data_IF_981085220806
#
_entry.id   IF_981085220806
#
_cell.length_a   1.000
_cell.length_b   1.000
_cell.length_c   1.000
_cell.angle_alpha   90.00
_cell.angle_beta   90.00
_cell.angle_gamma   90.00
#
_symmetry.space_group_name_H-M   'P 1'
#
loop_
_entity.id
_entity.type
_entity.pdbx_description
1 polymer ?
#
# COMPACT_ATOMS: atom_id res chain seq x y z
N UNK A 1 9.96 19.72 -65.08
CA UNK A 1 9.71 18.03 -64.99
C UNK A 1 10.46 18.12 -63.68
N UNK A 2 9.97 17.90 -62.32
CA UNK A 2 10.93 17.97 -61.35
C UNK A 2 11.17 16.13 -61.03
N UNK A 3 12.57 15.65 -61.30
CA UNK A 3 12.51 14.52 -61.12
C UNK A 3 12.77 14.36 -59.76
N UNK A 4 11.77 13.90 -59.08
CA UNK A 4 12.10 13.06 -57.20
C UNK A 4 12.89 11.66 -57.46
N UNK A 5 14.25 11.70 -56.49
CA UNK A 5 14.83 10.55 -55.99
C UNK A 5 13.92 9.60 -55.51
N UNK A 6 14.05 8.25 -56.10
CA UNK A 6 13.17 6.87 -55.52
C UNK A 6 13.34 7.00 -54.14
N UNK A 7 13.73 7.63 -53.39
CA UNK A 7 14.19 7.19 -51.89
C UNK A 7 13.20 8.56 -51.84
N UNK A 8 12.75 9.73 -51.92
CA UNK A 8 11.96 10.88 -51.38
C UNK A 8 10.51 10.22 -51.67
N UNK A 9 10.64 9.06 -53.09
CA UNK A 9 9.11 8.95 -53.04
C UNK A 9 8.87 8.06 -52.08
N UNK A 10 9.50 7.01 -51.71
CA UNK A 10 9.55 6.02 -50.86
C UNK A 10 9.58 6.20 -49.32
N UNK A 11 10.27 7.65 -48.49
CA UNK A 11 9.52 8.00 -47.74
C UNK A 11 8.05 8.86 -47.38
N UNK A 12 8.06 9.52 -48.30
CA UNK A 12 6.98 10.09 -49.04
C UNK A 12 5.28 8.95 -48.36
N UNK A 13 5.65 7.78 -48.93
CA UNK A 13 4.69 6.81 -48.98
C UNK A 13 4.28 6.32 -47.77
N UNK A 14 5.60 5.75 -46.96
CA UNK A 14 6.04 5.46 -45.66
C UNK A 14 4.94 6.28 -44.61
N UNK A 15 5.32 7.75 -44.87
CA UNK A 15 4.67 8.53 -43.89
C UNK A 15 3.17 9.00 -43.99
N UNK A 16 2.39 8.69 -45.30
CA UNK A 16 0.91 8.56 -45.93
C UNK A 16 0.53 7.17 -45.43
N UNK A 17 0.88 6.16 -45.24
CA UNK A 17 0.35 4.64 -44.87
C UNK A 17 0.70 4.88 -43.13
N UNK A 18 1.88 5.99 -42.69
CA UNK A 18 1.22 6.30 -41.05
C UNK A 18 0.55 6.78 -40.70
N UNK A 19 0.42 7.32 -41.84
CA UNK A 19 -0.67 9.15 -41.14
C UNK A 19 -2.41 8.34 -41.48
N UNK A 20 -2.26 7.01 -42.64
CA UNK A 20 -3.38 6.50 -42.46
C UNK A 20 -4.06 5.50 -41.94
N UNK A 21 -3.04 4.75 -41.12
CA UNK A 21 -3.40 4.15 -39.99
C UNK A 21 -3.00 4.55 -38.55
N UNK A 22 -2.78 5.52 -38.41
CA UNK A 22 -3.74 6.14 -37.32
C UNK A 22 -4.77 7.20 -37.11
N UNK A 23 -5.89 7.36 -38.32
CA UNK A 23 -6.85 7.34 -38.79
C UNK A 23 -7.57 6.53 -38.38
N UNK A 24 -7.28 5.43 -38.83
CA UNK A 24 -8.16 4.13 -38.12
C UNK A 24 -8.48 3.41 -37.01
N UNK A 25 -7.21 4.02 -36.31
CA UNK A 25 -6.80 3.61 -34.67
C UNK A 25 -8.24 4.85 -33.78
N UNK A 26 -8.40 6.07 -34.52
CA UNK A 26 -9.25 6.96 -33.98
C UNK A 26 -10.80 6.12 -33.87
N UNK A 27 -10.79 6.08 -35.38
CA UNK A 27 -12.48 5.45 -35.53
C UNK A 27 -13.25 4.45 -35.12
N UNK A 28 -12.00 3.52 -34.24
CA UNK A 28 -12.48 2.32 -33.35
C UNK A 28 -12.81 2.46 -31.90
N UNK A 29 -12.45 3.68 -31.36
CA UNK A 29 -12.31 3.77 -30.06
C UNK A 29 -13.80 5.13 -29.53
N UNK A 30 -14.62 5.44 -30.83
CA UNK A 30 -15.60 5.98 -30.70
C UNK A 30 -17.11 4.99 -30.70
N UNK A 31 -16.63 3.96 -31.04
CA UNK A 31 -18.07 3.31 -31.09
C UNK A 31 -18.28 2.17 -30.27
N UNK A 32 -18.17 2.19 -29.57
CA UNK A 32 -18.41 1.13 -28.09
C UNK A 32 -18.83 2.12 -26.94
N UNK A 33 -19.67 3.10 -27.10
CA UNK A 33 -20.03 3.52 -25.97
C UNK A 33 -21.91 3.85 -26.56
N UNK A 34 -22.67 3.43 -25.53
CA UNK A 34 -24.35 3.46 -25.41
C UNK A 34 -25.48 2.64 -26.00
N UNK A 35 -26.20 1.83 -24.82
CA UNK A 35 -27.47 1.28 -25.47
C UNK A 35 -28.15 2.01 -24.49
N UNK A 36 -28.96 2.86 -24.16
CA UNK A 36 -30.50 2.45 -24.46
C UNK A 36 -31.32 1.77 -23.56
N UNK A 37 -31.86 2.61 -22.25
CA UNK A 37 -32.76 3.00 -22.03
C UNK A 37 -34.51 2.16 -22.14
N UNK A 38 -34.79 2.13 -20.76
CA UNK A 38 -36.82 2.17 -20.60
C UNK A 38 -37.27 2.70 -20.23
N UNK A 39 -37.96 3.85 -20.13
CA UNK A 39 -38.90 4.34 -19.12
C UNK A 39 -40.34 3.49 -18.60
N UNK A 40 -41.08 3.74 -17.45
CA UNK A 40 -42.19 3.26 -17.42
C UNK A 40 -42.68 4.66 -16.34
N UNK A 41 -43.73 5.47 -16.77
CA UNK A 41 -44.03 6.34 -15.89
C UNK A 41 -45.49 6.10 -15.71
N UNK A 42 -45.88 6.24 -14.13
CA UNK A 42 -47.29 6.38 -14.26
C UNK A 42 -48.11 6.46 -12.42
N UNK A 43 -48.58 8.08 -12.63
CA UNK A 43 -49.60 7.93 -11.40
C UNK A 43 -49.43 8.90 -10.09
N UNK A 44 -50.07 9.99 -9.96
CA UNK A 44 -49.39 11.04 -9.40
C UNK A 44 -50.91 10.82 -7.96
N UNK A 45 -50.23 11.16 -6.89
CA UNK A 45 -50.67 11.89 -6.00
C UNK A 45 -50.07 12.28 -4.27
N UNK A 46 -50.66 13.63 -4.09
CA UNK A 46 -49.57 14.15 -2.73
C UNK A 46 -49.89 14.40 -1.68
N UNK A 47 -48.63 13.54 -0.66
CA UNK A 47 -49.34 14.55 0.67
C UNK A 47 -47.65 14.28 1.48
N UNK A 48 -47.24 15.57 1.99
CA UNK A 48 -46.32 15.83 3.23
C UNK A 48 -45.28 15.97 3.41
N UNK A 49 -44.72 16.69 2.81
CA UNK A 49 -43.51 17.50 3.86
C UNK A 49 -42.90 16.55 4.82
N UNK A 50 -42.12 15.81 4.56
CA UNK A 50 -41.50 15.36 6.00
C UNK A 50 -39.85 15.48 5.91
N UNK A 51 -38.92 16.36 6.48
CA UNK A 51 -37.85 16.76 6.36
C UNK A 51 -36.47 15.31 6.67
N UNK A 52 -35.72 15.02 5.54
CA UNK A 52 -34.61 14.10 5.81
C UNK A 52 -33.90 14.00 7.05
N UNK A 53 -34.73 13.68 8.45
CA UNK A 53 -34.31 12.70 9.10
C UNK A 53 -33.00 11.81 8.82
N UNK A 54 -32.15 12.54 8.58
CA UNK A 54 -30.17 11.49 8.37
C UNK A 54 -30.35 10.70 9.27
N UNK A 55 -30.85 9.63 9.10
CA UNK A 55 -30.54 8.48 9.25
C UNK A 55 -29.31 8.32 9.32
N UNK A 56 -28.25 8.54 10.10
CA UNK A 56 -26.80 8.40 10.13
C UNK A 56 -26.63 6.72 10.27
N UNK A 57 -26.75 6.04 9.54
CA UNK A 57 -26.57 4.92 9.55
C UNK A 57 -24.81 4.27 9.98
N UNK A 58 -24.40 4.16 11.00
CA UNK A 58 -23.67 4.07 11.81
C UNK A 58 -22.34 2.87 11.34
N UNK A 59 -21.70 3.49 9.97
CA UNK A 59 -20.78 2.44 9.60
C UNK A 59 -20.20 1.84 10.46
N UNK A 60 -19.76 0.76 10.28
CA UNK A 60 -19.06 0.06 11.21
C UNK A 60 -17.35 -0.01 11.16
N UNK A 61 -17.22 0.10 9.89
CA UNK A 61 -15.46 0.92 9.77
C UNK A 61 -15.72 2.01 9.77
N UNK A 62 -14.68 2.93 10.48
CA UNK A 62 -14.69 4.57 10.63
C UNK A 62 -13.26 4.43 10.55
N UNK A 63 -13.11 6.07 9.69
CA UNK A 63 -11.59 6.58 9.90
C UNK A 63 -11.32 7.08 11.07
N UNK A 64 -10.62 7.03 12.37
CA UNK A 64 -9.74 7.49 13.47
C UNK A 64 -9.15 8.24 12.69
N UNK A 65 -8.58 9.55 13.66
CA UNK A 65 -7.02 10.18 13.46
C UNK A 65 -6.02 9.43 14.23
N UNK A 66 -4.89 9.56 13.51
CA UNK A 66 -3.68 9.14 13.77
C UNK A 66 -2.59 10.00 14.01
N UNK A 67 -2.34 10.52 14.88
CA UNK A 67 -1.20 11.74 14.89
C UNK A 67 0.22 10.46 14.38
N UNK A 68 1.23 11.03 13.67
CA UNK A 68 2.45 10.87 13.43
C UNK A 68 3.50 11.62 13.20
N UNK A 69 4.63 11.62 14.17
CA UNK A 69 5.73 12.48 13.89
C UNK A 69 6.17 12.41 12.87
N UNK A 70 6.34 13.43 12.31
CA UNK A 70 7.11 13.15 10.60
C UNK A 70 8.53 13.53 10.64
N UNK A 71 8.79 14.47 11.32
CA UNK A 71 9.75 15.03 11.51
C UNK A 71 9.99 16.59 12.73
N UNK A 72 10.92 17.16 12.34
CA UNK A 72 11.05 19.16 12.90
C UNK A 72 10.85 19.95 12.07
N UNK A 73 9.93 20.87 12.20
CA UNK A 73 9.87 21.66 11.22
C UNK A 73 11.06 22.79 10.81
N UNK A 74 11.47 23.01 9.92
CA UNK A 74 12.52 23.95 9.36
C UNK A 74 12.27 25.07 9.96
N UNK A 75 11.32 26.12 9.69
CA UNK A 75 10.46 27.11 10.10
C UNK A 75 10.49 27.67 11.65
N UNK A 76 10.23 26.86 12.34
CA UNK A 76 9.92 26.46 13.96
C UNK A 76 10.64 25.67 14.84
N UNK A 77 11.68 24.82 14.39
CA UNK A 77 11.97 23.95 15.21
C UNK A 77 10.86 23.23 16.42
N UNK A 78 9.87 22.45 15.99
CA UNK A 78 8.87 22.07 16.84
C UNK A 78 8.84 20.94 15.74
N UNK A 79 7.81 19.58 16.57
CA UNK A 79 7.73 18.57 15.56
C UNK A 79 6.29 18.31 15.15
N UNK A 80 6.51 18.31 13.95
CA UNK A 80 5.39 18.27 12.90
C UNK A 80 4.89 16.67 13.11
N UNK A 81 3.87 16.96 13.53
CA UNK A 81 2.14 15.60 13.99
C UNK A 81 1.65 15.70 12.54
N UNK A 82 1.50 14.64 12.01
CA UNK A 82 0.65 14.65 10.50
C UNK A 82 -0.74 13.78 10.90
N UNK A 83 -1.70 13.98 10.54
CA UNK A 83 -3.08 13.01 10.70
C UNK A 83 -2.91 11.65 9.69
N UNK A 84 -2.25 10.78 9.77
CA UNK A 84 -2.15 9.69 8.42
C UNK A 84 -3.44 9.21 8.60
N UNK A 85 -4.13 9.04 9.24
CA UNK A 85 -5.25 7.94 9.39
C UNK A 85 -5.54 6.47 10.03
N UNK A 86 -6.23 6.07 10.30
CA UNK A 86 -6.52 4.60 10.66
C UNK A 86 -7.67 4.17 10.90
N UNK A 87 -7.88 3.04 10.03
CA UNK A 87 -9.22 2.49 10.18
C UNK A 87 -9.77 1.43 11.28
N UNK A 88 -10.68 1.80 12.01
CA UNK A 88 -11.10 0.91 13.08
C UNK A 88 -12.80 0.53 13.19
N UNK A 89 -12.76 -0.98 13.64
CA UNK A 89 -14.10 -1.57 13.90
C UNK A 89 -14.69 -0.73 15.10
N UNK A 90 -15.47 0.09 14.81
CA UNK A 90 -16.28 0.52 15.81
C UNK A 90 -18.04 0.34 15.12
N UNK A 91 -18.14 -0.95 15.58
CA UNK A 91 -19.54 -1.53 15.85
C UNK A 91 -20.26 -1.46 17.20
N UNK A 92 -21.73 -0.98 16.82
CA UNK A 92 -22.46 -0.71 18.60
C UNK A 92 -22.73 -2.53 18.03
N UNK A 93 -22.03 -3.32 18.61
CA UNK A 93 -22.34 -4.60 18.36
C UNK A 93 -21.61 -5.53 19.55
N UNK A 94 -21.67 -5.13 20.76
CA UNK A 94 -21.84 -5.99 21.76
C UNK A 94 -22.73 -5.94 22.54
N UNK A 95 -23.62 -6.68 22.98
CA UNK A 95 -24.64 -6.81 23.92
C UNK A 95 -23.91 -6.09 25.12
N UNK A 96 -24.10 -5.40 25.71
CA UNK A 96 -23.34 -5.00 27.19
C UNK A 96 -24.50 -6.00 27.82
N UNK A 97 -23.62 -6.79 28.60
CA UNK A 97 -23.92 -7.59 29.56
C UNK A 97 -24.44 -7.03 31.07
N UNK A 98 -25.76 -6.83 31.34
CA UNK A 98 -26.05 -5.52 31.65
C UNK A 98 -26.07 -6.56 33.45
N UNK A 99 -25.01 -5.39 33.93
CA UNK A 99 -24.22 -6.31 35.13
C UNK A 99 -25.65 -6.64 35.77
N UNK A 100 -25.28 -7.18 36.97
CA UNK A 100 -25.97 -7.98 38.28
C UNK A 100 -26.69 -6.31 38.94
N UNK A 101 -25.49 -5.37 39.66
CA UNK A 101 -25.99 -4.26 39.90
C UNK A 101 -26.75 -3.28 39.50
N UNK A 102 -26.79 -3.03 38.08
CA UNK A 102 -27.67 -2.65 37.53
C UNK A 102 -28.88 -2.95 37.19
N UNK A 103 -29.15 -4.29 36.88
CA UNK A 103 -30.00 -5.18 37.34
C UNK A 103 -31.54 -4.93 37.97
N UNK A 104 -30.77 -4.98 39.28
CA UNK A 104 -31.22 -4.94 40.69
C UNK A 104 -31.46 -3.77 41.23
N UNK A 105 -30.48 -2.46 40.60
CA UNK A 105 -30.99 -0.99 40.97
C UNK A 105 -32.38 -0.95 40.15
N UNK A 106 -32.26 -1.31 39.44
CA UNK A 106 -33.87 -1.31 38.15
C UNK A 106 -34.46 -1.69 38.53
N UNK A 107 -34.85 -3.05 38.94
CA UNK A 107 -35.51 -3.83 39.74
C UNK A 107 -36.49 -2.92 41.02
N UNK A 108 -35.10 -2.06 41.25
CA UNK A 108 -35.87 -1.57 42.61
C UNK A 108 -36.31 -0.60 42.56
N UNK A 109 -36.38 0.19 41.59
CA UNK A 109 -37.11 1.42 40.47
C UNK A 109 -38.02 1.65 39.64
N UNK A 110 -38.54 -0.01 39.49
CA UNK A 110 -39.43 -0.48 39.04
C UNK A 110 -40.55 -1.43 39.23
N UNK A 111 -40.54 -1.52 40.75
CA UNK A 111 -41.13 -2.75 41.50
C UNK A 111 -42.35 -3.43 40.72
N UNK A 112 -43.04 -2.68 39.77
CA UNK A 112 -44.31 -3.30 39.14
C UNK A 112 -44.27 -4.04 37.70
N UNK A 113 -42.63 -4.04 37.17
CA UNK A 113 -42.62 -4.78 36.07
C UNK A 113 -41.69 -5.76 36.30
N UNK A 114 -42.19 -6.46 35.44
CA UNK A 114 -41.54 -8.19 35.25
C UNK A 114 -39.98 -8.11 35.32
N UNK A 115 -39.35 -8.62 36.21
CA UNK A 115 -37.61 -8.62 36.34
C UNK A 115 -36.68 -9.05 34.41
N UNK A 116 -38.04 -10.29 34.09
CA UNK A 116 -37.57 -10.37 32.31
C UNK A 116 -37.78 -9.76 31.35
N UNK A 117 -38.69 -8.65 31.08
CA UNK A 117 -39.66 -7.37 30.65
C UNK A 117 -38.15 -6.39 30.74
N UNK A 118 -37.98 -6.40 31.72
CA UNK A 118 -36.86 -5.18 32.20
C UNK A 118 -35.83 -5.25 32.05
N UNK A 119 -35.10 -6.49 31.80
CA UNK A 119 -33.86 -6.99 31.25
C UNK A 119 -33.74 -7.19 29.85
N UNK A 120 -35.24 -7.80 29.20
CA UNK A 120 -35.17 -7.45 27.63
C UNK A 120 -34.83 -5.70 27.41
N UNK A 121 -35.97 -5.15 28.04
CA UNK A 121 -36.01 -3.47 27.76
C UNK A 121 -34.71 -2.98 27.55
N UNK A 122 -33.83 -3.33 28.93
CA UNK A 122 -32.45 -2.83 28.98
C UNK A 122 -31.49 -3.28 28.66
N UNK A 123 -31.55 -4.78 28.38
CA UNK A 123 -30.68 -5.30 27.30
C UNK A 123 -30.29 -5.05 26.21
N UNK A 124 -29.75 -3.71 25.78
CA UNK A 124 -30.31 -3.21 24.30
C UNK A 124 -30.03 -4.42 23.61
N UNK A 125 -30.85 -4.68 22.60
CA UNK A 125 -31.08 -4.87 20.79
C UNK A 125 -30.88 -3.04 20.40
N UNK A 126 -29.82 -2.74 20.69
CA UNK A 126 -29.21 -2.34 19.26
C UNK A 126 -29.24 -3.40 18.16
N UNK A 127 -30.18 -3.01 17.13
CA UNK A 127 -29.67 -3.73 15.67
C UNK A 127 -28.18 -3.14 15.67
N UNK A 128 -27.22 -3.59 15.85
CA UNK A 128 -25.50 -3.30 15.91
C UNK A 128 -25.99 -3.77 13.86
N UNK A 129 -25.67 -2.72 13.36
CA UNK A 129 -25.19 -2.75 11.66
C UNK A 129 -24.24 -3.93 11.92
N UNK A 130 -24.35 -5.26 11.47
CA UNK A 130 -23.17 -6.15 11.51
C UNK A 130 -21.96 -5.79 11.03
N UNK A 131 -20.98 -6.05 12.18
CA UNK A 131 -20.17 -5.09 12.46
C UNK A 131 -19.29 -6.44 11.14
N UNK A 132 -18.59 -5.65 10.21
CA UNK A 132 -17.94 -6.52 8.86
C UNK A 132 -17.84 -7.64 9.00
N UNK A 133 -18.89 -8.37 8.16
CA UNK A 133 -18.81 -9.72 7.71
C UNK A 133 -18.01 -10.76 8.41
N UNK A 134 -17.81 -12.00 9.26
CA UNK A 134 -17.16 -12.82 9.72
C UNK A 134 -16.00 -12.76 9.27
N UNK A 135 -15.57 -12.59 7.92
CA UNK A 135 -13.98 -12.94 7.11
C UNK A 135 -13.80 -11.47 6.79
N UNK A 136 -13.96 -10.47 6.81
CA UNK A 136 -13.89 -9.03 6.63
C UNK A 136 -13.63 -8.36 8.04
N UNK A 137 -12.29 -7.59 7.16
CA UNK A 137 -11.60 -6.76 8.09
C UNK A 137 -11.82 -5.02 7.70
N UNK A 138 -11.75 -4.61 8.19
CA UNK A 138 -11.74 -2.93 8.25
C UNK A 138 -10.89 -2.60 7.63
N UNK A 139 -10.53 -2.10 6.65
CA UNK A 139 -8.99 -1.95 6.12
C UNK A 139 -9.35 -0.34 5.22
N UNK A 140 -8.51 0.37 5.03
CA UNK A 140 -8.21 1.64 4.39
C UNK A 140 -8.61 1.20 2.91
N UNK A 141 -9.13 2.31 2.14
CA UNK A 141 -9.99 1.91 0.99
C UNK A 141 -10.12 2.92 -0.47
N UNK A 142 -9.17 4.23 0.40
CA UNK A 142 -8.28 5.38 -0.71
C UNK A 142 -7.47 6.09 0.29
N UNK A 143 -6.65 6.45 -0.12
CA UNK A 143 -5.23 6.97 0.08
C UNK A 143 -4.57 8.24 -0.56
N UNK A 144 -4.40 9.32 -0.24
CA UNK A 144 -3.37 10.43 -1.09
C UNK A 144 -2.37 10.56 -0.59
N UNK A 145 -1.09 11.08 -0.96
CA UNK A 145 -0.09 11.49 -0.74
C UNK A 145 0.47 12.91 -0.15
N UNK A 146 1.11 13.07 0.60
CA UNK A 146 1.18 14.60 0.91
C UNK A 146 2.60 14.26 1.29
N UNK A 147 2.73 15.73 1.05
CA UNK A 147 4.81 16.00 1.44
C UNK A 147 4.99 17.30 2.52
N UNK A 148 5.78 17.24 3.20
CA UNK A 148 6.18 17.91 4.06
C UNK A 148 7.73 18.82 3.94
N UNK A 149 7.96 19.32 4.39
CA UNK A 149 9.38 20.10 4.71
C UNK A 149 9.58 19.70 5.63
N UNK A 150 10.68 19.09 6.14
CA UNK A 150 11.77 18.84 7.84
C UNK A 150 12.89 19.43 7.56
N UNK A 151 13.51 19.36 8.43
CA UNK A 151 14.83 19.78 8.52
C UNK A 151 15.80 18.71 8.28
N UNK A 152 15.51 17.61 7.77
CA UNK A 152 16.04 16.05 7.09
C UNK A 152 15.14 16.51 5.61
N UNK A 153 14.64 17.49 4.84
CA UNK A 153 14.68 17.63 3.92
C UNK A 153 12.83 17.10 3.52
N UNK A 154 12.63 17.00 2.38
CA UNK A 154 10.81 16.70 1.94
C UNK A 154 10.29 15.54 2.35
N UNK A 155 9.73 15.12 3.07
CA UNK A 155 9.04 13.97 3.23
C UNK A 155 8.03 13.75 2.93
N UNK A 156 7.70 12.41 1.73
CA UNK A 156 6.32 11.89 1.57
C UNK A 156 5.48 11.12 2.47
N UNK A 157 4.06 11.19 3.19
CA UNK A 157 3.42 10.35 4.00
C UNK A 157 2.34 10.41 3.17
N UNK A 158 1.85 8.70 2.66
CA UNK A 158 0.78 8.74 2.71
C UNK A 158 -0.70 8.48 3.40
N UNK A 159 -1.51 8.98 3.26
CA UNK A 159 -2.61 9.48 4.29
C UNK A 159 -3.96 8.93 3.87
N UNK A 160 -4.63 8.16 4.59
CA UNK A 160 -5.64 7.62 4.62
C UNK A 160 -7.15 8.24 4.52
N UNK A 161 -7.99 8.39 3.41
CA UNK A 161 -9.07 9.09 3.26
C UNK A 161 -10.15 8.55 3.58
N UNK A 162 -10.43 6.79 3.46
CA UNK A 162 -11.23 6.31 3.75
C UNK A 162 -11.26 4.97 4.12
N UNK A 163 -12.34 4.45 4.72
CA UNK A 163 -12.07 2.88 5.02
C UNK A 163 -13.23 1.93 4.69
N UNK A 164 -13.23 0.64 4.49
CA UNK A 164 -14.29 -0.44 4.35
C UNK A 164 -13.81 -2.06 4.24
N UNK A 165 -14.75 -2.42 4.81
CA UNK A 165 -14.61 -3.56 5.04
C UNK A 165 -14.00 -4.52 4.25
N UNK A 166 -13.25 -5.35 3.77
CA UNK A 166 -12.80 -6.02 2.85
C UNK A 166 -12.63 -7.30 3.71
N UNK A 167 -12.64 -8.44 2.57
CA UNK A 167 -12.31 -9.94 2.88
C UNK A 167 -10.22 -10.37 3.19
N UNK A 168 -10.13 -10.71 3.99
CA UNK A 168 -8.75 -10.59 4.41
C UNK A 168 -8.37 -11.52 3.65
N UNK A 169 -7.24 -11.67 2.59
CA UNK A 169 -6.69 -12.55 1.95
C UNK A 169 -6.28 -13.78 2.38
N UNK A 170 -6.59 -14.74 2.59
CA UNK A 170 -5.73 -16.42 3.05
C UNK A 170 -4.66 -16.49 2.86
N UNK A 171 -3.70 -16.62 1.94
CA UNK A 171 -2.35 -16.18 1.28
C UNK A 171 -2.39 -14.91 1.35
N UNK A 172 -1.10 -14.96 1.76
CA UNK A 172 -0.25 -13.49 1.01
C UNK A 172 0.18 -13.52 -0.43
N UNK A 173 -0.49 -12.23 -0.66
CA UNK A 173 -0.51 -11.71 -2.09
C UNK A 173 -1.11 -9.92 -2.24
N UNK A 174 -0.57 -9.28 -3.24
CA UNK A 174 -0.29 -8.22 -3.34
C UNK A 174 -2.14 -8.05 -3.51
N UNK A 175 -2.12 -6.70 -2.79
CA UNK A 175 -3.53 -6.41 -2.87
C UNK A 175 -3.48 -4.87 -3.61
N UNK A 176 -4.19 -4.50 -4.77
CA UNK A 176 -4.15 -3.27 -5.57
C UNK A 176 -4.72 -1.99 -4.31
N UNK A 177 -3.75 -1.11 -4.30
CA UNK A 177 -3.66 0.41 -3.66
C UNK A 177 -3.43 1.47 -4.19
N UNK A 178 -5.05 2.29 -4.40
CA UNK A 178 -4.78 2.80 -5.72
C UNK A 178 -4.17 4.83 -4.62
N UNK A 179 -3.30 4.91 -4.91
CA UNK A 179 -3.16 6.47 -4.24
C UNK A 179 -2.92 7.41 -5.03
N UNK A 180 -3.35 8.83 -4.88
CA UNK A 180 -3.24 9.94 -5.34
C UNK A 180 -2.48 10.79 -5.02
N UNK A 181 -1.62 11.39 -5.94
CA UNK A 181 -0.25 11.92 -5.78
C UNK A 181 -0.42 13.64 -6.32
N UNK A 182 -0.19 14.35 -5.96
CA UNK A 182 -0.62 15.75 -5.92
C UNK A 182 -1.68 16.41 -6.47
N UNK A 183 -2.93 15.94 -5.22
CA UNK A 183 -4.16 16.20 -5.42
C UNK A 183 -4.50 17.66 -5.33
N UNK A 184 -5.68 18.23 -6.55
CA UNK A 184 -5.62 19.42 -6.67
C UNK A 184 -4.90 20.37 -7.37
N UNK A 185 -3.88 19.74 -8.04
CA UNK A 185 -3.41 20.33 -9.03
C UNK A 185 -3.64 19.48 -10.39
N UNK A 186 -2.91 20.42 -11.63
CA UNK A 186 -2.74 20.11 -12.96
C UNK A 186 -1.95 18.82 -13.10
N UNK A 187 -1.04 18.73 -11.90
CA UNK A 187 -0.19 17.29 -12.17
C UNK A 187 -0.63 15.96 -11.32
N UNK A 188 -2.03 15.92 -10.89
CA UNK A 188 -2.54 15.19 -10.34
C UNK A 188 -2.45 13.64 -11.27
N UNK A 189 -1.97 13.03 -10.21
CA UNK A 189 -2.12 11.29 -10.67
C UNK A 189 -2.18 10.61 -9.91
N UNK A 190 -3.07 9.62 -10.52
CA UNK A 190 -3.79 8.43 -9.56
C UNK A 190 -2.49 7.01 -9.86
N UNK A 191 -2.43 6.49 -8.81
CA UNK A 191 -1.36 5.25 -9.38
C UNK A 191 -1.39 4.42 -8.33
N UNK A 192 -1.66 3.16 -9.24
CA UNK A 192 -2.09 1.41 -7.84
C UNK A 192 -0.25 1.22 -7.99
N UNK A 193 0.08 1.86 -6.33
CA UNK A 193 1.07 1.49 -5.61
C UNK A 193 1.36 -0.04 -4.70
N UNK A 194 -0.23 -1.20 -5.06
CA UNK A 194 -0.28 -1.75 -4.56
C UNK A 194 -0.05 -2.01 -2.63
N UNK A 195 -0.30 -2.71 -2.17
CA UNK A 195 0.48 -3.43 -0.72
C UNK A 195 -0.10 -4.84 -0.66
N UNK A 196 1.22 -6.06 0.09
CA UNK A 196 0.62 -6.59 0.28
C UNK A 196 0.40 -7.54 1.19
N UNK A 197 -0.87 -8.24 1.27
CA UNK A 197 -2.12 -8.14 2.28
C UNK A 197 -1.92 -10.32 2.15
N UNK A 198 -2.32 -10.60 3.55
CA UNK A 198 -2.57 -12.45 3.67
C UNK A 198 -2.12 -12.62 4.66
N UNK A 199 -2.40 -14.39 5.22
CA UNK A 199 -1.06 -15.18 6.10
C UNK A 199 -0.24 -15.84 5.44
N UNK A 200 0.80 -15.47 6.55
CA UNK A 200 2.00 -16.59 6.29
C UNK A 200 1.96 -17.74 7.50
N UNK A 201 2.78 -18.46 7.31
CA UNK A 201 3.57 -19.21 8.73
C UNK A 201 3.90 -18.30 9.40
N UNK A 202 4.35 -19.00 10.85
CA UNK A 202 5.31 -18.44 11.64
C UNK A 202 6.19 -18.03 11.74
N UNK A 203 6.85 -17.19 11.65
CA UNK A 203 8.20 -16.32 11.70
C UNK A 203 7.68 -15.38 10.29
N UNK A 204 7.45 -15.68 9.57
CA UNK A 204 6.94 -14.75 8.16
C UNK A 204 6.13 -14.14 8.32
N UNK A 205 6.43 -13.15 7.27
CA UNK A 205 5.61 -12.14 6.93
C UNK A 205 5.29 -11.79 5.49
N UNK A 206 4.09 -10.84 5.51
CA UNK A 206 4.11 -10.94 3.76
C UNK A 206 4.50 -9.69 3.43
N UNK A 207 5.56 -9.12 2.74
CA UNK A 207 6.68 -8.60 2.39
C UNK A 207 6.49 -8.39 0.80
N UNK A 208 6.63 -7.37 0.12
CA UNK A 208 6.90 -7.02 -1.33
C UNK A 208 8.18 -7.64 -1.45
N UNK A 209 8.20 -9.10 -2.74
CA UNK A 209 9.50 -9.50 -3.20
C UNK A 209 10.06 -8.30 -4.53
N UNK A 210 8.85 -7.83 -4.79
CA UNK A 210 9.56 -7.08 -6.05
C UNK A 210 8.80 -5.79 -6.25
N UNK A 211 9.54 -4.93 -6.51
CA UNK A 211 8.88 -3.39 -6.68
C UNK A 211 9.99 -2.90 -7.84
N UNK A 212 8.59 -2.38 -8.72
CA UNK A 212 9.25 -1.51 -10.22
C UNK A 212 9.30 0.44 -10.00
N UNK A 213 9.94 1.02 -9.84
CA UNK A 213 9.79 2.62 -9.58
C UNK A 213 9.18 3.17 -11.14
N UNK A 214 8.15 4.19 -10.88
CA UNK A 214 7.67 5.10 -11.91
C UNK A 214 8.08 6.06 -11.59
N UNK A 215 8.45 7.17 -12.75
CA UNK A 215 8.65 8.14 -12.78
C UNK A 215 7.23 9.05 -12.89
N UNK A 216 6.84 10.10 -11.91
CA UNK A 216 5.85 10.89 -11.91
C UNK A 216 6.37 12.04 -12.08
N UNK A 217 5.75 12.77 -12.74
CA UNK A 217 5.76 14.63 -12.88
C UNK A 217 5.27 15.23 -11.80
N UNK A 218 6.01 15.97 -10.79
CA UNK A 218 5.73 16.46 -9.80
C UNK A 218 6.10 18.32 -10.10
N UNK A 219 5.63 19.02 -9.39
CA UNK A 219 5.73 20.18 -9.28
C UNK A 219 7.28 21.00 -8.80
N UNK A 220 7.94 20.25 -8.20
CA UNK A 220 9.50 20.04 -8.10
C UNK A 220 10.54 19.15 -9.50
N UNK A 221 9.97 18.48 -10.36
CA UNK A 221 10.65 17.63 -11.21
C UNK A 221 9.73 16.28 -11.18
N UNK A 222 10.59 15.81 -11.97
CA UNK A 222 9.90 14.00 -12.32
C UNK A 222 10.32 13.48 -10.58
N UNK A 223 9.40 12.76 -9.87
CA UNK A 223 9.52 11.97 -8.77
C UNK A 223 9.19 10.54 -8.67
N UNK A 224 10.15 9.60 -8.28
CA UNK A 224 10.55 8.15 -8.67
C UNK A 224 9.24 7.62 -7.04
N UNK A 225 8.36 7.18 -7.61
CA UNK A 225 7.60 6.05 -6.53
C UNK A 225 7.37 4.42 -7.11
N UNK A 226 7.43 4.10 -5.83
CA UNK A 226 8.19 2.36 -5.85
C UNK A 226 6.57 2.20 -6.12
N UNK A 227 6.96 0.88 -6.62
CA UNK A 227 4.55 0.27 -7.33
C UNK A 227 5.49 -0.89 -6.63
N UNK A 228 5.15 -2.10 -5.62
CA UNK A 228 5.05 -3.31 -5.34
C UNK A 228 3.98 -4.19 -6.81
N UNK A 229 4.97 -5.07 -7.20
CA UNK A 229 4.55 -5.75 -8.24
C UNK A 229 4.01 -7.42 -7.99
N UNK A 230 5.10 -7.77 -7.08
CA UNK A 230 4.81 -9.04 -6.13
C UNK A 230 5.21 -9.49 -4.77
N UNK A 231 4.58 -9.75 -4.03
CA UNK A 231 4.25 -10.45 -2.87
C UNK A 231 4.89 -11.82 -2.34
N UNK A 232 5.53 -12.13 -1.43
CA UNK A 232 5.88 -13.19 -0.64
C UNK A 232 6.21 -13.67 1.02
N UNK A 233 5.99 -14.81 1.34
CA UNK A 233 6.17 -14.75 2.85
C UNK A 233 7.72 -14.70 3.24
N UNK A 234 8.17 -14.06 3.91
CA UNK A 234 9.44 -13.57 4.03
C UNK A 234 9.86 -13.23 5.13
N UNK A 235 11.22 -13.42 5.79
CA UNK A 235 12.04 -13.35 7.04
C UNK A 235 11.48 -11.72 7.20
N UNK A 236 12.36 -11.42 8.42
CA UNK A 236 13.00 -10.05 8.98
C UNK A 236 13.70 -9.26 8.20
N UNK A 237 14.57 -10.19 7.74
CA UNK A 237 15.84 -9.79 6.73
C UNK A 237 15.71 -10.84 5.26
N UNK A 238 15.31 -10.09 4.36
CA UNK A 238 15.00 -11.14 3.01
C UNK A 238 15.80 -10.73 1.65
N UNK A 239 15.53 -11.06 0.81
CA UNK A 239 16.33 -11.14 -0.64
C UNK A 239 14.93 -10.31 -1.32
N UNK A 240 14.94 -9.12 -1.40
CA UNK A 240 13.98 -8.97 -2.65
C UNK A 240 14.87 -8.21 -4.02
N UNK A 241 13.94 -8.63 -5.37
CA UNK A 241 14.87 -8.30 -6.57
C UNK A 241 14.80 -7.11 -7.23
N UNK A 242 16.18 -6.80 -7.63
CA UNK A 242 16.49 -5.65 -8.32
C UNK A 242 16.63 -6.08 -9.33
N UNK A 243 16.73 -5.53 -10.83
CA UNK A 243 16.95 -5.38 -12.15
C UNK A 243 18.43 -4.59 -12.71
N UNK A 244 18.67 -5.12 -12.83
CA UNK A 244 20.72 -4.25 -13.62
C UNK A 244 20.27 -4.52 -15.21
N UNK A 245 20.56 -3.54 -15.61
CA UNK A 245 20.55 -3.69 -17.24
C UNK A 245 22.21 -3.74 -17.67
N UNK A 246 22.39 -4.61 -18.17
CA UNK A 246 23.82 -5.00 -18.55
C UNK A 246 23.98 -4.65 -20.08
N UNK A 247 24.96 -4.47 -20.53
CA UNK A 247 25.58 -4.37 -21.77
C UNK A 247 26.70 -5.60 -21.78
N UNK A 248 27.10 -6.57 -22.22
CA UNK A 248 27.93 -6.92 -22.70
C UNK A 248 28.45 -6.87 -23.89
N UNK A 249 29.90 -6.49 -24.25
CA UNK A 249 30.66 -6.33 -25.59
C UNK A 249 31.58 -7.12 -26.24
N UNK A 250 31.03 -7.80 -27.35
CA UNK A 250 31.72 -8.89 -27.85
C UNK A 250 32.80 -7.86 -29.16
N UNK A 251 33.88 -9.21 -29.58
CA UNK A 251 34.85 -8.29 -30.00
C UNK A 251 34.10 -7.84 -31.36
N UNK A 252 33.39 -8.01 -32.34
CA UNK A 252 32.73 -8.07 -33.33
C UNK A 252 31.34 -7.71 -33.18
N UNK A 253 30.80 -6.34 -32.11
CA UNK A 253 29.80 -5.76 -32.67
C UNK A 253 28.85 -5.23 -31.76
N UNK A 254 27.76 -4.49 -32.06
CA UNK A 254 27.06 -4.07 -30.92
C UNK A 254 26.50 -5.07 -29.69
N UNK A 255 26.17 -4.55 -28.49
CA UNK A 255 26.52 -4.84 -27.36
C UNK A 255 25.06 -5.94 -27.01
N UNK A 256 25.26 -6.84 -26.62
CA UNK A 256 24.14 -7.90 -25.97
C UNK A 256 23.64 -6.86 -24.75
N UNK A 257 22.63 -6.45 -24.91
CA UNK A 257 21.59 -6.24 -23.77
C UNK A 257 21.10 -7.41 -23.07
N UNK A 258 21.22 -7.45 -21.58
CA UNK A 258 20.23 -8.07 -20.77
C UNK A 258 20.20 -8.01 -19.36
N UNK A 259 18.49 -7.97 -19.10
CA UNK A 259 18.50 -7.67 -17.72
C UNK A 259 18.30 -8.90 -16.51
N UNK A 260 18.99 -8.52 -15.51
CA UNK A 260 19.43 -9.27 -14.59
C UNK A 260 18.93 -9.33 -13.50
N UNK A 261 18.48 -10.06 -12.94
CA UNK A 261 18.16 -9.68 -10.84
C UNK A 261 19.35 -10.05 -10.43
N UNK A 262 19.88 -8.98 -9.61
CA UNK A 262 21.37 -8.75 -8.96
C UNK A 262 20.89 -8.63 -7.67
N UNK A 263 19.62 -8.35 -7.63
CA UNK A 263 19.15 -9.09 -5.89
C UNK A 263 19.41 -7.86 -4.95
N UNK A 264 18.76 -7.47 -4.13
CA UNK A 264 19.51 -6.62 -2.89
C UNK A 264 18.80 -7.28 -1.56
N UNK A 265 19.01 -6.62 -0.29
CA UNK A 265 18.92 -7.51 0.95
C UNK A 265 17.79 -6.50 1.75
N UNK A 266 16.50 -6.64 1.66
CA UNK A 266 15.52 -5.32 2.56
C UNK A 266 15.40 -6.19 3.73
N UNK A 267 15.81 -5.29 5.07
CA UNK A 267 14.91 -5.43 5.90
C UNK A 267 15.59 -5.14 7.85
N UNK A 268 14.76 -5.71 8.81
CA UNK A 268 15.52 -5.06 9.89
C UNK A 268 16.29 -6.42 10.88
N UNK A 269 17.02 -6.19 11.62
CA UNK A 269 17.33 -7.24 12.30
C UNK A 269 17.55 -7.22 13.74
N UNK A 270 16.08 -6.26 13.96
CA UNK A 270 15.88 -6.16 15.78
C UNK A 270 15.54 -7.05 16.99
N UNK A 271 15.78 -8.48 15.75
CA UNK A 271 14.91 -9.80 16.68
C UNK A 271 16.31 -10.51 17.84
N UNK A 272 17.38 -9.66 17.10
CA UNK A 272 18.30 -10.43 18.36
C UNK A 272 18.78 -10.05 19.77
N UNK A 273 17.98 -11.06 20.60
CA UNK A 273 18.09 -10.66 21.81
C UNK A 273 19.83 -11.39 22.35
N UNK A 274 20.01 -10.11 22.99
CA UNK A 274 21.51 -10.32 23.43
C UNK A 274 21.60 -11.35 24.69
N UNK A 275 20.13 -12.06 24.62
CA UNK A 275 20.36 -13.31 26.29
C UNK A 275 21.05 -14.70 25.70
N UNK A 276 20.91 -14.92 24.15
CA UNK A 276 21.73 -16.24 23.86
C UNK A 276 23.19 -15.88 24.15
N UNK A 277 23.95 -14.83 23.92
CA UNK A 277 25.21 -15.04 23.90
C UNK A 277 25.60 -14.21 24.54
N UNK A 278 25.50 -14.30 26.33
CA UNK A 278 25.81 -13.35 27.27
C UNK A 278 26.93 -14.91 27.72
N UNK A 279 28.36 -14.22 27.67
CA UNK A 279 29.46 -14.80 28.39
C UNK A 279 29.65 -14.71 29.80
N UNK A 280 29.23 -13.44 30.55
CA UNK A 280 29.16 -13.45 31.77
C UNK A 280 28.20 -12.94 32.22
N UNK A 281 27.24 -13.06 33.25
CA UNK A 281 26.13 -12.90 33.98
C UNK A 281 26.55 -12.63 34.96
N UNK A 282 25.52 -11.16 35.70
CA UNK A 282 25.69 -10.97 37.40
C UNK A 282 24.66 -11.64 38.06
N UNK A 283 25.14 -11.69 39.20
CA UNK A 283 24.15 -12.78 40.58
C UNK A 283 22.73 -11.91 40.06
N UNK A 284 22.51 -10.10 39.84
CA UNK A 284 21.50 -9.66 39.78
C UNK A 284 20.23 -10.14 38.13
N UNK A 285 21.09 -11.38 37.74
CA UNK A 285 20.72 -11.66 35.60
C UNK A 285 21.08 -10.59 34.99
N UNK A 286 21.51 -9.89 35.01
CA UNK A 286 21.83 -8.38 34.30
C UNK A 286 23.45 -9.42 33.43
N UNK A 287 23.05 -9.16 31.92
CA UNK A 287 24.15 -9.76 31.22
C UNK A 287 25.61 -8.41 31.47
N UNK A 288 26.75 -8.90 31.94
CA UNK A 288 27.99 -8.10 31.82
C UNK A 288 28.58 -8.19 30.97
N UNK A 289 28.87 -9.50 29.98
CA UNK A 289 29.59 -8.80 28.99
C UNK A 289 29.07 -10.24 27.79
N UNK A 290 28.87 -9.05 26.73
CA UNK A 290 28.59 -10.04 25.20
C UNK A 290 29.40 -9.90 24.27
N UNK A 291 29.76 -10.66 23.51
CA UNK A 291 30.78 -11.04 22.22
C UNK A 291 30.01 -10.09 21.32
N UNK A 292 29.14 -10.10 21.01
CA UNK A 292 27.88 -9.49 20.56
C UNK A 292 28.08 -7.83 20.12
N UNK A 293 28.42 -6.98 19.09
CA UNK A 293 28.23 -5.86 18.49
C UNK A 293 26.84 -5.40 18.67
N UNK A 294 25.98 -4.50 19.32
CA UNK A 294 24.50 -4.45 19.62
C UNK A 294 23.80 -3.64 18.48
N UNK A 295 24.41 -4.15 16.98
CA UNK A 295 23.91 -3.99 15.89
C UNK A 295 23.86 -4.80 14.62
N UNK A 296 23.04 -5.51 14.39
CA UNK A 296 22.47 -6.32 13.16
C UNK A 296 22.19 -5.60 12.37
N UNK A 297 22.95 -5.98 11.03
CA UNK A 297 22.25 -5.50 9.80
C UNK A 297 21.69 -6.47 9.02
N UNK A 298 20.86 -6.26 8.11
CA UNK A 298 20.27 -7.20 6.89
C UNK A 298 21.76 -7.09 5.39
N UNK A 299 22.00 -7.83 5.40
CA UNK A 299 23.15 -8.03 4.68
C UNK A 299 23.00 -9.23 3.82
N UNK A 300 23.99 -9.23 2.42
CA UNK A 300 23.86 -10.34 1.94
C UNK A 300 24.87 -11.46 2.30
N UNK A 301 24.57 -12.66 2.46
CA UNK A 301 25.05 -14.18 3.19
C UNK A 301 25.46 -14.78 2.11
N UNK A 302 24.62 -14.69 0.83
CA UNK A 302 25.54 -15.30 -0.41
C UNK A 302 25.32 -14.42 -1.92
N UNK A 303 26.69 -14.49 -2.14
CA UNK A 303 27.00 -13.69 -3.53
C UNK A 303 27.43 -14.51 -4.46
N UNK A 304 27.28 -13.96 -5.76
CA UNK A 304 27.88 -14.93 -7.13
C UNK A 304 28.25 -14.11 -7.91
N UNK A 305 29.20 -13.90 -8.11
CA UNK A 305 29.78 -13.08 -9.78
C UNK A 305 29.95 -13.06 -10.63
N UNK A 306 29.61 -12.53 -11.30
CA UNK A 306 29.49 -12.39 -12.86
C UNK A 306 30.27 -11.62 -13.66
N UNK A 307 31.08 -11.74 -14.64
CA UNK A 307 31.93 -11.99 -15.65
C UNK A 307 31.27 -11.11 -17.06
N UNK A 308 31.60 -9.98 -17.07
CA UNK A 308 31.51 -9.33 -18.88
C UNK A 308 32.39 -8.12 -18.99
N UNK A 309 32.02 -8.46 -20.36
CA UNK A 309 33.37 -7.29 -21.36
C UNK A 309 32.52 -5.85 -21.22
N UNK A 310 33.38 -5.52 -20.84
CA UNK A 310 32.96 -3.27 -20.90
C UNK A 310 33.43 -3.19 -22.14
N UNK A 311 32.62 -1.53 -22.47
CA UNK A 311 32.92 -0.97 -23.75
C UNK A 311 34.66 -1.03 -24.37
N UNK A 312 35.19 -0.74 -23.09
CA UNK A 312 36.87 -0.46 -23.29
C UNK A 312 37.05 -1.76 -23.65
N UNK A 313 37.18 -3.15 -23.58
CA UNK A 313 37.34 -4.79 -23.68
C UNK A 313 37.82 -4.77 -22.37
N UNK A 314 37.79 -4.20 -21.46
CA UNK A 314 37.88 -4.62 -19.91
C UNK A 314 37.03 -5.67 -19.34
N UNK A 315 37.34 -6.48 -18.80
CA UNK A 315 36.55 -7.54 -17.97
C UNK A 315 35.73 -6.96 -16.53
N UNK A 316 34.81 -7.15 -16.16
CA UNK A 316 34.08 -6.18 -14.78
C UNK A 316 33.35 -7.58 -14.46
N UNK A 317 33.11 -7.25 -13.03
CA UNK A 317 32.24 -8.06 -12.30
C UNK A 317 31.18 -7.60 -11.82
N UNK A 318 30.09 -8.49 -12.00
CA UNK A 318 28.55 -7.80 -11.75
C UNK A 318 28.88 -8.62 -10.38
N UNK A 319 28.03 -8.41 -9.00
CA UNK A 319 27.92 -8.83 -8.20
C UNK A 319 26.34 -9.45 -7.81
N UNK A 320 25.67 -10.42 -7.86
CA UNK A 320 24.64 -11.55 -7.66
C UNK A 320 24.32 -11.63 -6.19
N UNK A 321 23.36 -10.84 -5.36
CA UNK A 321 23.09 -11.15 -3.96
C UNK A 321 21.86 -12.54 -4.22
N UNK A 322 22.38 -13.66 -3.58
CA UNK A 322 21.70 -15.05 -3.70
C UNK A 322 21.19 -15.26 -2.39
N UNK A 323 21.65 -14.50 -1.28
CA UNK A 323 20.78 -14.94 0.12
C UNK A 323 21.52 -13.78 0.80
N UNK A 324 20.53 -13.46 1.84
CA UNK A 324 20.70 -12.02 2.67
C UNK A 324 20.33 -12.89 4.32
N UNK A 325 20.54 -12.23 5.37
CA UNK A 325 20.88 -12.43 6.66
C UNK A 325 21.38 -11.88 7.38
N UNK A 326 20.79 -11.70 8.78
CA UNK A 326 21.26 -10.43 9.74
C UNK A 326 22.72 -10.96 10.31
N UNK A 327 23.83 -9.94 9.98
CA UNK A 327 25.40 -9.94 10.33
C UNK A 327 25.30 -8.72 11.17
#
# INVERSE_FOLDING_TARGET
MANFSPTTLQLLLQLLLFSLAYSVLEAEYENNGVGESLLDESSTRPSRLSSPARRHNATCCVLERKMTKIGTSEATGEDTLVDVGHCRRRCRGRRRHMKKAELERLMRENPTVDPRTLFMLHSGRGRGVDSCHEEEVCLPSAWRMEHFMTRQGQVSVTVTESCQCQVRAHSCRRQPRSVTLHKDTPLQTTLDLGNCQGHCSEDLECRATKSRSVSVEGPNGAECVSIVEECGCEASCYRATLYHHLYNYTIMGSPQSQVIDVGTCVGECDNITPEDHCISRESSGGCVMSLVKKSFHCSPTGLQHLHYQHKDGSSRTLVVVTRCGCQ
#
